data_IF_647210455695
#
_entry.id   IF_647210455695
#
_cell.length_a   1.000
_cell.length_b   1.000
_cell.length_c   1.000
_cell.angle_alpha   90.00
_cell.angle_beta   90.00
_cell.angle_gamma   90.00
#
_symmetry.space_group_name_H-M   'P 1'
#
loop_
_entity.id
_entity.type
_entity.pdbx_description
1 polymer ?
#
# COMPACT_ATOMS: atom_id res chain seq x y z
N UNK A 1 19.79 13.03 -7.27
CA UNK A 1 19.97 12.82 -6.24
C UNK A 1 20.45 11.67 -5.60
N UNK A 2 21.73 11.42 -4.99
CA UNK A 2 22.30 10.45 -3.99
C UNK A 2 21.67 10.03 -2.85
N UNK A 3 20.77 8.81 -2.31
CA UNK A 3 20.54 8.98 -1.90
C UNK A 3 21.24 7.57 -0.88
N UNK A 4 21.51 7.72 0.64
CA UNK A 4 22.65 7.11 1.43
C UNK A 4 22.45 6.03 1.82
N UNK A 5 23.10 5.16 2.18
CA UNK A 5 22.82 3.84 2.96
C UNK A 5 21.91 4.10 4.27
N UNK A 6 21.50 3.50 5.16
CA UNK A 6 20.58 3.40 5.89
C UNK A 6 21.32 2.83 6.78
N UNK A 7 21.45 3.79 7.57
CA UNK A 7 22.74 3.17 9.52
C UNK A 7 22.21 2.00 10.46
N UNK A 8 20.76 2.07 10.38
CA UNK A 8 20.04 1.29 11.55
C UNK A 8 19.21 -0.25 11.02
N UNK A 9 19.56 -1.24 11.90
CA UNK A 9 18.76 -2.13 11.60
C UNK A 9 16.98 -1.51 10.85
N UNK A 10 16.59 -2.29 9.87
CA UNK A 10 15.95 -1.87 9.39
C UNK A 10 15.48 -2.17 8.10
N UNK A 11 14.17 -2.29 7.83
CA UNK A 11 13.21 -2.78 6.51
C UNK A 11 12.76 -2.35 5.79
N UNK A 12 12.90 -2.50 4.20
CA UNK A 12 11.63 -1.62 2.98
C UNK A 12 11.03 -2.68 2.47
N UNK A 13 9.58 -2.62 2.91
CA UNK A 13 8.42 -3.41 2.79
C UNK A 13 7.91 -3.10 1.23
N UNK A 14 7.68 -3.32 0.22
CA UNK A 14 7.11 -3.30 -1.07
C UNK A 14 6.08 -3.92 -1.31
N UNK A 15 4.77 -3.58 -1.04
CA UNK A 15 3.87 -3.79 -1.12
C UNK A 15 2.77 -3.78 -2.45
N UNK A 16 2.58 -4.72 -3.10
CA UNK A 16 1.78 -4.66 -4.43
C UNK A 16 0.03 -5.15 -3.87
N UNK A 17 -0.83 -4.14 -4.49
CA UNK A 17 -2.19 -4.45 -3.79
C UNK A 17 -2.79 -5.27 -4.86
N UNK A 18 -3.53 -6.50 -4.88
CA UNK A 18 -4.18 -7.27 -6.44
C UNK A 18 -5.34 -6.26 -6.50
N UNK A 19 -5.51 -5.65 -7.61
CA UNK A 19 -6.07 -5.13 -8.35
C UNK A 19 -6.51 -3.98 -7.52
N UNK A 20 -5.99 -3.21 -7.45
CA UNK A 20 -6.38 -2.27 -6.04
C UNK A 20 -7.87 -0.75 -6.47
N UNK A 21 -8.01 -0.96 -7.96
CA UNK A 21 -9.37 -0.16 -8.38
C UNK A 21 -10.27 -0.92 -8.28
N UNK A 22 -10.38 -2.25 -8.59
CA UNK A 22 -11.43 -3.61 -8.79
C UNK A 22 -11.91 -4.06 -7.06
N UNK A 23 -11.06 -3.71 -6.41
CA UNK A 23 -11.26 -4.69 -5.14
C UNK A 23 -11.84 -3.55 -4.42
N UNK A 24 -11.93 -1.87 -4.04
CA UNK A 24 -12.41 -1.21 -2.92
C UNK A 24 -13.53 -1.51 -2.68
N UNK A 25 -13.86 -1.20 -1.30
CA UNK A 25 -15.19 -1.32 -0.86
C UNK A 25 -15.82 -0.27 -0.94
N UNK A 26 -17.72 -0.19 -1.68
CA UNK A 26 -17.98 1.04 -2.15
C UNK A 26 -18.63 1.63 -0.77
N UNK A 27 -18.67 0.78 0.22
CA UNK A 27 -19.32 1.35 2.00
C UNK A 27 -17.84 1.82 2.22
N UNK A 28 -16.54 1.40 2.24
CA UNK A 28 -15.57 1.93 2.36
C UNK A 28 -14.84 3.70 1.87
N UNK A 29 -15.46 3.27 0.69
CA UNK A 29 -15.16 4.96 -0.22
C UNK A 29 -16.30 5.94 0.52
N UNK A 30 -17.56 5.10 0.24
CA UNK A 30 -18.57 6.42 1.39
C UNK A 30 -18.36 6.68 2.52
N UNK A 31 -17.79 5.82 3.14
CA UNK A 31 -17.29 6.00 4.68
C UNK A 31 -16.24 7.16 4.83
N UNK A 32 -15.76 7.21 3.94
CA UNK A 32 -13.83 7.96 3.25
C UNK A 32 -14.48 9.08 3.12
N UNK A 33 -15.27 9.51 2.09
CA UNK A 33 -15.71 10.59 1.60
C UNK A 33 -16.27 11.39 2.61
N UNK A 34 -17.12 10.61 4.03
CA UNK A 34 -17.49 10.94 4.67
C UNK A 34 -16.41 11.36 5.83
N UNK A 35 -15.91 10.66 6.27
CA UNK A 35 -14.56 11.30 7.08
C UNK A 35 -13.65 12.70 6.42
N UNK A 36 -14.07 12.68 5.43
CA UNK A 36 -12.61 13.53 4.65
C UNK A 36 -14.54 15.30 4.41
N UNK A 37 -15.68 14.83 5.13
CA UNK A 37 -16.51 15.96 5.01
C UNK A 37 -17.01 15.97 3.64
N UNK A 38 -16.86 15.48 2.88
CA UNK A 38 -17.83 14.98 1.41
C UNK A 38 -18.95 14.23 1.46
N UNK A 39 -20.10 14.96 1.91
CA UNK A 39 -21.56 14.91 2.83
C UNK A 39 -22.27 15.38 1.35
N UNK A 40 -23.62 14.61 1.98
CA UNK A 40 -25.25 14.96 1.48
C UNK A 40 -25.17 14.93 -0.25
N UNK A 41 -25.52 15.91 -0.87
CA UNK A 41 -25.55 16.00 -2.07
C UNK A 41 -24.52 15.48 -2.87
N UNK A 42 -23.33 15.84 -2.60
CA UNK A 42 -22.28 15.77 -3.65
C UNK A 42 -21.74 14.25 -3.24
N UNK A 43 -21.79 13.81 -1.73
CA UNK A 43 -21.21 12.65 -1.26
C UNK A 43 -22.49 11.60 -2.15
N UNK A 44 -24.01 12.16 -2.83
CA UNK A 44 -24.62 11.09 -3.24
C UNK A 44 -24.93 10.99 -4.71
N UNK A 45 -23.84 12.12 -5.55
CA UNK A 45 -23.41 11.99 -7.05
C UNK A 45 -22.41 11.53 -7.18
N UNK A 46 -21.73 11.52 -6.32
CA UNK A 46 -19.87 10.51 -6.38
C UNK A 46 -20.75 8.73 -6.12
N UNK A 47 -21.41 8.66 -5.35
CA UNK A 47 -21.82 7.26 -4.96
C UNK A 47 -22.86 6.63 -5.91
N UNK A 48 -23.28 7.79 -6.46
CA UNK A 48 -24.29 7.31 -7.75
C UNK A 48 -23.70 6.88 -9.28
N UNK A 49 -22.45 7.65 -9.26
CA UNK A 49 -21.44 7.40 -10.23
C UNK A 49 -21.17 6.40 -10.31
N UNK A 50 -20.88 5.51 -9.00
CA UNK A 50 -19.71 4.26 -8.86
C UNK A 50 -20.24 3.16 -9.03
N UNK A 51 -21.50 2.70 -8.91
CA UNK A 51 -22.23 1.06 -8.48
C UNK A 51 -23.05 1.17 -10.18
N UNK A 52 -23.33 2.33 -10.64
CA UNK A 52 -23.70 2.70 -12.05
C UNK A 52 -23.45 1.65 -13.17
N UNK A 53 -21.66 1.78 -13.90
CA UNK A 53 -21.65 1.09 -15.16
C UNK A 53 -21.91 -0.35 -14.71
N UNK A 54 -22.18 -0.90 -15.98
CA UNK A 54 -22.43 -2.08 -16.05
C UNK A 54 -20.86 -2.80 -16.90
N UNK A 55 -20.33 -3.86 -16.89
CA UNK A 55 -19.00 -4.69 -17.60
C UNK A 55 -19.78 -5.97 -18.53
N UNK A 56 -18.90 -5.98 -19.43
CA UNK A 56 -18.92 -6.91 -20.41
C UNK A 56 -17.79 -7.66 -20.53
N UNK A 57 -17.37 -9.13 -20.66
CA UNK A 57 -16.42 -9.71 -20.52
C UNK A 57 -15.83 -9.58 -22.42
N UNK A 58 -14.50 -9.41 -23.03
CA UNK A 58 -14.36 -8.92 -24.01
C UNK A 58 -13.70 -10.81 -24.66
N UNK A 59 -14.94 -11.55 -25.00
CA UNK A 59 -14.09 -12.83 -26.21
C UNK A 59 -13.90 -13.01 -27.48
N UNK A 60 -12.60 -12.82 -28.03
CA UNK A 60 -12.16 -12.71 -29.39
C UNK A 60 -12.05 -11.14 -29.79
N UNK A 61 -11.91 -9.70 -29.15
CA UNK A 61 -12.59 -8.86 -29.36
C UNK A 61 -14.13 -8.66 -28.92
N UNK A 62 -14.82 -9.23 -29.30
CA UNK A 62 -16.43 -9.22 -29.31
C UNK A 62 -16.75 -8.97 -27.28
N UNK A 63 -17.97 -8.25 -26.94
CA UNK A 63 -18.43 -7.89 -25.93
C UNK A 63 -19.44 -8.65 -25.24
N UNK A 64 -19.30 -9.95 -24.42
CA UNK A 64 -19.74 -11.08 -24.18
C UNK A 64 -20.59 -11.12 -22.39
N UNK A 65 -22.08 -11.21 -22.58
CA UNK A 65 -22.61 -10.74 -21.40
C UNK A 65 -22.34 -9.32 -20.62
N UNK A 66 -23.67 -9.16 -19.76
CA UNK A 66 -23.04 -8.08 -19.20
C UNK A 66 -23.28 -8.46 -17.59
N UNK A 67 -22.75 -7.96 -16.83
CA UNK A 67 -22.90 -7.94 -15.32
C UNK A 67 -22.07 -6.57 -14.88
N UNK A 68 -22.89 -6.18 -13.36
CA UNK A 68 -22.68 -5.25 -12.30
C UNK A 68 -21.69 -5.58 -11.72
N UNK A 69 -20.74 -5.06 -11.65
CA UNK A 69 -19.44 -5.33 -10.36
C UNK A 69 -20.34 -4.98 -9.34
N UNK A 70 -20.07 -5.34 -7.66
CA UNK A 70 -20.36 -5.36 -7.00
C UNK A 70 -19.53 -4.55 -6.03
N UNK A 71 -17.97 -4.17 -6.50
CA UNK A 71 -17.44 -3.22 -5.53
C UNK A 71 -15.97 -2.78 -6.77
N UNK A 72 -15.27 -1.97 -6.55
CA UNK A 72 -14.29 -0.80 -6.68
C UNK A 72 -14.62 0.26 -7.81
N UNK A 73 -13.83 0.82 -8.23
CA UNK A 73 -13.91 2.10 -9.13
C UNK A 73 -13.34 1.92 -10.75
N UNK A 74 -14.05 2.54 -11.64
CA UNK A 74 -13.72 2.42 -13.02
C UNK A 74 -12.38 2.80 -13.43
N UNK A 75 -11.64 2.24 -14.09
CA UNK A 75 -10.29 3.02 -14.27
C UNK A 75 -10.77 3.53 -15.98
N UNK A 76 -9.99 4.87 -15.43
CA UNK A 76 -10.57 5.56 -17.11
C UNK A 76 -11.48 6.34 -16.92
N UNK A 77 -12.34 6.08 -15.46
CA UNK A 77 -12.84 7.61 -14.65
C UNK A 77 -11.95 8.46 -14.62
N UNK A 78 -12.16 10.06 -14.62
CA UNK A 78 -11.70 11.29 -14.26
C UNK A 78 -11.94 11.27 -12.72
N UNK A 79 -12.65 10.75 -12.17
CA UNK A 79 -13.13 10.77 -10.69
C UNK A 79 -12.29 9.70 -9.95
N UNK A 80 -12.10 8.62 -10.52
CA UNK A 80 -11.43 7.41 -9.72
C UNK A 80 -10.22 7.87 -9.07
N UNK A 81 -9.22 8.15 -9.93
CA UNK A 81 -7.61 8.68 -9.04
C UNK A 81 -7.88 9.32 -7.92
N UNK A 82 -8.82 10.19 -7.52
CA UNK A 82 -8.77 10.86 -6.86
C UNK A 82 -9.47 10.59 -5.16
N UNK A 83 -10.72 9.61 -5.76
CA UNK A 83 -11.43 8.47 -4.67
C UNK A 83 -10.52 7.79 -3.93
N UNK A 84 -9.47 7.08 -4.90
CA UNK A 84 -8.54 6.42 -4.99
C UNK A 84 -7.42 6.84 -4.09
N UNK A 85 -6.85 7.80 -4.01
CA UNK A 85 -5.87 8.84 -3.42
C UNK A 85 -7.02 9.22 -1.93
N UNK A 86 -7.85 9.27 -1.85
CA UNK A 86 -8.80 9.67 -0.37
C UNK A 86 -8.60 8.17 0.18
N UNK A 87 -9.26 7.19 -0.25
CA UNK A 87 -9.06 5.96 0.33
C UNK A 87 -7.73 5.60 1.14
N UNK A 88 -6.48 5.68 -0.20
CA UNK A 88 -5.14 5.38 0.01
C UNK A 88 -4.83 6.10 1.68
N UNK A 89 -5.32 7.51 1.48
CA UNK A 89 -4.71 8.48 2.81
C UNK A 89 -5.20 7.88 3.99
N UNK A 90 -6.61 7.16 4.07
CA UNK A 90 -6.98 5.90 5.24
C UNK A 90 -5.83 5.38 5.74
N UNK A 91 -5.18 4.53 4.65
CA UNK A 91 -4.07 3.89 5.65
C UNK A 91 -2.53 4.78 5.73
N UNK A 92 -2.52 5.82 5.02
CA UNK A 92 -1.21 6.57 5.87
C UNK A 92 -1.84 7.19 7.55
N UNK A 93 -3.27 7.33 7.83
CA UNK A 93 -3.81 7.56 9.05
C UNK A 93 -3.62 6.44 9.47
N UNK A 94 -4.17 5.47 9.09
CA UNK A 94 -3.71 4.83 10.48
C UNK A 94 -1.71 3.82 10.32
N UNK A 95 -1.11 4.47 9.99
CA UNK A 95 0.55 4.20 10.42
C UNK A 95 0.34 5.48 11.58
N UNK A 96 0.21 6.37 10.89
CA UNK A 96 -0.31 7.82 12.21
C UNK A 96 -0.77 7.36 13.43
N UNK A 97 -1.84 6.33 13.40
CA UNK A 97 -2.29 6.35 14.78
C UNK A 97 -1.22 5.60 16.10
N UNK A 98 -0.39 4.67 14.75
CA UNK A 98 0.28 3.54 15.87
C UNK A 98 1.72 4.57 15.85
N UNK A 99 2.09 5.41 15.07
CA UNK A 99 3.42 6.43 15.46
C UNK A 99 3.16 7.11 17.12
N UNK A 100 1.64 8.04 16.87
CA UNK A 100 1.82 8.66 18.05
C UNK A 100 1.28 7.58 19.52
N UNK A 101 0.45 6.59 19.19
CA UNK A 101 0.81 5.47 20.00
C UNK A 101 2.09 4.88 20.50
N UNK A 102 3.09 5.33 20.11
CA UNK A 102 4.46 4.90 20.30
C UNK A 102 4.49 3.38 19.81
N UNK A 103 4.17 2.65 18.88
CA UNK A 103 3.70 1.52 18.57
C UNK A 103 4.67 1.34 17.43
N UNK A 104 4.83 2.27 16.50
CA UNK A 104 5.62 1.90 15.51
C UNK A 104 6.35 3.11 15.08
N UNK A 105 7.46 2.92 14.48
CA UNK A 105 8.50 4.58 14.08
C UNK A 105 8.94 3.82 12.57
N UNK A 106 8.28 5.12 12.13
CA UNK A 106 9.37 5.09 10.45
C UNK A 106 10.93 5.12 10.34
N UNK A 107 11.75 5.82 9.66
CA UNK A 107 12.81 5.40 9.36
C UNK A 107 13.40 6.83 8.90
N UNK A 108 14.11 7.66 9.59
CA UNK A 108 15.18 8.92 9.29
C UNK A 108 15.84 8.58 8.79
N UNK A 109 16.45 9.38 7.71
CA UNK A 109 17.29 9.44 6.64
C UNK A 109 18.62 10.21 7.51
N UNK A 110 18.32 11.14 8.08
CA UNK A 110 19.17 11.90 9.35
C UNK A 110 18.48 12.71 9.81
N UNK A 111 19.65 13.19 11.15
CA UNK A 111 18.54 13.88 12.17
C UNK A 111 17.88 15.00 11.94
N UNK A 112 18.13 15.89 11.11
CA UNK A 112 17.38 16.74 10.49
C UNK A 112 15.65 16.65 9.90
N UNK A 113 16.07 15.33 9.17
CA UNK A 113 15.07 14.91 8.34
C UNK A 113 13.70 14.38 8.97
N UNK A 114 12.64 14.37 8.40
CA UNK A 114 11.68 13.77 9.01
C UNK A 114 11.69 12.34 8.92
N UNK A 115 10.85 11.77 9.42
CA UNK A 115 10.21 10.52 9.55
C UNK A 115 9.78 9.96 8.23
N UNK A 116 10.29 9.00 7.41
CA UNK A 116 9.25 8.30 6.45
C UNK A 116 9.06 6.85 7.16
N UNK A 117 7.92 6.93 7.36
CA UNK A 117 6.87 5.62 7.48
C UNK A 117 6.18 4.60 6.43
N UNK A 118 5.70 5.44 5.33
CA UNK A 118 5.54 4.94 4.10
C UNK A 118 5.41 5.97 3.13
N UNK A 119 5.48 5.26 1.38
CA UNK A 119 5.33 5.98 0.11
C UNK A 119 4.34 5.63 -0.49
N UNK A 120 3.45 6.43 -0.74
CA UNK A 120 2.24 5.66 -1.62
C UNK A 120 2.49 6.28 -2.91
N UNK A 121 1.80 5.20 -4.06
CA UNK A 121 1.74 5.45 -5.40
C UNK A 121 1.49 4.66 -6.58
N UNK A 122 0.08 5.03 -6.49
CA UNK A 122 -0.72 4.16 -6.67
C UNK A 122 -1.34 2.97 -6.06
N UNK A 123 -0.96 2.07 -6.76
CA UNK A 123 -1.40 0.58 -6.49
C UNK A 123 -0.05 0.11 -5.82
N UNK A 124 1.60 0.62 -5.98
CA UNK A 124 2.64 0.28 -5.49
C UNK A 124 2.81 1.01 -3.64
N UNK A 125 3.37 0.30 -2.96
CA UNK A 125 3.14 0.60 -1.72
C UNK A 125 4.59 0.42 -1.04
N UNK A 126 5.17 1.33 -0.51
CA UNK A 126 6.49 1.22 0.27
C UNK A 126 6.47 1.36 1.75
N UNK A 127 6.55 0.75 2.43
CA UNK A 127 6.75 0.73 4.09
C UNK A 127 8.20 0.51 4.74
N UNK A 128 8.36 1.57 5.39
CA UNK A 128 9.87 1.31 6.40
C UNK A 128 9.79 1.64 7.36
N UNK A 129 10.46 0.06 8.22
CA UNK A 129 10.33 0.43 9.58
C UNK A 129 11.76 0.05 10.08
N UNK A 130 11.65 -0.09 11.71
CA UNK A 130 12.99 -0.54 12.20
C UNK A 130 13.01 -2.38 12.14
N UNK A 131 13.78 -2.88 12.03
CA UNK A 131 14.17 -4.50 11.66
C UNK A 131 14.16 -5.16 13.47
N UNK A 132 12.65 -5.20 13.84
CA UNK A 132 12.40 -5.98 14.94
C UNK A 132 10.89 -6.63 14.70
N UNK A 133 10.63 -7.47 15.40
CA UNK A 133 9.70 -8.53 15.85
C UNK A 133 8.46 -7.50 16.22
N UNK A 134 8.09 -6.79 17.22
CA UNK A 134 7.37 -5.65 17.01
C UNK A 134 6.95 -5.18 16.07
N UNK A 135 8.07 -4.19 15.50
CA UNK A 135 7.78 -3.23 14.25
C UNK A 135 7.10 -4.47 13.16
N UNK A 136 7.63 -5.35 12.67
CA UNK A 136 6.90 -6.20 11.95
C UNK A 136 5.30 -6.65 12.04
N UNK A 137 5.11 -6.75 13.41
CA UNK A 137 3.82 -7.68 13.62
C UNK A 137 2.96 -6.34 13.48
N UNK A 138 2.94 -4.67 13.76
CA UNK A 138 2.86 -3.51 13.78
C UNK A 138 2.05 -3.65 12.19
N UNK A 139 3.21 -3.48 11.57
CA UNK A 139 3.11 -3.24 10.17
C UNK A 139 1.85 -4.44 9.60
N UNK A 140 1.87 -5.60 10.14
CA UNK A 140 0.93 -6.57 9.61
C UNK A 140 0.03 -6.23 10.33
N UNK A 141 -0.91 -5.85 11.62
CA UNK A 141 -1.54 -5.78 11.92
C UNK A 141 -2.38 -4.44 10.87
N UNK A 142 -1.52 -3.14 10.95
CA UNK A 142 -2.21 -2.35 9.77
C UNK A 142 -2.63 -2.50 8.21
N UNK A 143 -1.66 -3.87 7.97
CA UNK A 143 -2.06 -3.68 6.66
C UNK A 143 -3.60 -5.35 6.58
N UNK A 144 -3.59 -5.83 7.56
CA UNK A 144 -4.87 -6.39 7.41
C UNK A 144 -6.15 -5.63 7.76
N UNK A 145 -6.07 -4.65 8.84
CA UNK A 145 -6.84 -3.76 8.99
C UNK A 145 -7.42 -2.84 8.03
N UNK A 146 -5.76 -2.86 7.18
CA UNK A 146 -6.47 -2.02 6.30
C UNK A 146 -7.77 -2.75 5.02
N UNK A 147 -6.90 -3.89 4.72
CA UNK A 147 -7.65 -4.59 4.04
C UNK A 147 -8.95 -5.21 4.06
N UNK A 148 -9.12 -5.36 5.65
CA UNK A 148 -10.28 -5.38 5.87
C UNK A 148 -11.09 -4.64 5.95
N UNK A 149 -10.95 -3.26 6.33
CA UNK A 149 -11.88 -1.64 5.68
C UNK A 149 -11.93 -2.01 4.22
N UNK A 150 -11.10 -1.64 3.31
CA UNK A 150 -11.04 -1.59 2.35
C UNK A 150 -11.73 -2.18 1.51
N UNK A 151 -11.14 -3.65 1.51
CA UNK A 151 -11.61 -4.63 0.65
C UNK A 151 -10.50 -5.25 -0.32
N UNK A 152 -9.01 -4.17 0.07
CA UNK A 152 -7.88 -4.48 -1.58
C UNK A 152 -7.18 -5.92 -0.45
N UNK A 153 -6.62 -6.71 -1.50
CA UNK A 153 -5.36 -7.63 -0.79
C UNK A 153 -4.52 -7.61 -1.38
N UNK A 154 -3.65 -7.83 -0.22
CA UNK A 154 -1.66 -7.99 -0.92
C UNK A 154 -1.84 -8.77 -2.01
N UNK A 155 -0.63 -8.46 -2.86
CA UNK A 155 -0.31 -9.50 -3.62
C UNK A 155 1.11 -10.19 -3.09
N UNK A 156 1.31 -11.28 -2.55
CA UNK A 156 2.41 -11.25 -1.70
C UNK A 156 3.65 -11.76 -2.38
N UNK A 157 2.88 -12.55 -3.99
CA UNK A 157 3.85 -13.09 -5.19
C UNK A 157 4.48 -11.74 -5.80
N UNK A 158 4.22 -10.32 -5.49
CA UNK A 158 4.74 -8.89 -6.41
C UNK A 158 5.03 -8.15 -5.15
N UNK A 159 4.76 -8.77 -3.84
CA UNK A 159 5.30 -8.19 -2.65
C UNK A 159 6.77 -8.43 -2.58
N UNK A 160 7.39 -7.41 -1.52
CA UNK A 160 9.09 -8.36 -1.46
C UNK A 160 9.68 -7.60 -0.25
N UNK A 161 10.63 -8.21 0.32
CA UNK A 161 11.10 -7.39 1.61
C UNK A 161 12.35 -7.03 1.50
N UNK A 162 13.44 -5.44 1.90
CA UNK A 162 14.33 -5.59 1.45
C UNK A 162 14.82 -4.80 3.18
N UNK A 163 16.05 -5.56 3.64
CA UNK A 163 16.71 -5.30 4.42
C UNK A 163 17.96 -5.01 5.10
N UNK A 164 18.12 -3.64 5.59
CA UNK A 164 19.44 -2.92 5.38
C UNK A 164 20.51 -4.34 5.58
N UNK A 165 22.03 -3.70 5.35
CA UNK A 165 23.25 -4.58 5.68
C UNK A 165 23.09 -4.88 6.74
N UNK A 166 22.64 -4.11 8.23
CA UNK A 166 23.15 -4.85 9.30
C UNK A 166 21.88 -5.71 10.29
N UNK A 167 21.18 -6.22 9.63
CA UNK A 167 20.12 -7.12 9.94
C UNK A 167 21.28 -8.71 9.65
N UNK A 168 21.02 -9.49 10.50
CA UNK A 168 21.69 -10.40 10.69
C UNK A 168 20.94 -11.52 9.55
N UNK A 169 21.41 -12.60 9.08
CA UNK A 169 20.86 -13.71 7.81
C UNK A 169 19.38 -14.22 8.61
N UNK A 170 19.88 -14.49 9.56
CA UNK A 170 18.85 -15.17 10.92
C UNK A 170 17.69 -14.48 10.88
N UNK A 171 17.56 -13.58 11.46
CA UNK A 171 16.56 -12.41 11.47
C UNK A 171 15.79 -12.15 10.45
N UNK A 172 16.90 -12.55 8.84
CA UNK A 172 16.30 -11.87 7.63
C UNK A 172 15.09 -12.43 7.02
N UNK A 173 15.34 -14.44 7.25
CA UNK A 173 14.66 -15.76 6.67
C UNK A 173 13.47 -15.25 7.93
N UNK A 174 13.61 -15.07 9.25
CA UNK A 174 12.58 -14.89 9.81
C UNK A 174 11.77 -14.02 9.74
N UNK A 175 11.98 -12.77 10.04
CA UNK A 175 10.76 -11.49 9.16
C UNK A 175 10.84 -11.96 8.12
N UNK A 176 11.25 -12.37 6.59
CA UNK A 176 10.76 -12.71 5.41
C UNK A 176 9.05 -14.09 5.36
N UNK A 177 9.89 -14.84 6.52
CA UNK A 177 8.48 -15.87 6.74
C UNK A 177 7.50 -15.58 7.60
N UNK A 178 8.01 -14.55 8.58
CA UNK A 178 6.55 -14.30 9.31
C UNK A 178 5.30 -13.10 8.31
N UNK A 179 5.82 -12.31 7.08
CA UNK A 179 5.16 -11.66 6.25
C UNK A 179 4.69 -13.18 5.14
N UNK A 180 4.54 -14.11 5.19
CA UNK A 180 4.47 -15.18 4.23
C UNK A 180 4.93 -14.34 2.57
N UNK A 181 6.07 -13.68 2.58
CA UNK A 181 7.29 -13.50 1.62
C UNK A 181 8.29 -14.16 0.88
N UNK A 182 7.51 -14.80 -0.37
CA UNK A 182 8.97 -15.74 -0.44
C UNK A 182 10.00 -15.09 -1.59
N UNK A 183 9.46 -13.49 -1.87
CA UNK A 183 10.71 -12.46 -2.43
C UNK A 183 11.65 -11.84 -1.32
N UNK A 184 12.38 -11.88 -1.36
CA UNK A 184 13.40 -11.35 -1.14
C UNK A 184 14.23 -10.42 -1.98
N UNK A 185 14.11 -8.86 -1.61
CA UNK A 185 14.81 -8.18 -2.97
C UNK A 185 16.04 -8.24 -2.81
N UNK A 186 17.23 -8.66 -3.96
CA UNK A 186 18.57 -8.78 -3.90
C UNK A 186 18.77 -7.18 -4.32
N UNK A 187 19.76 -6.54 -3.61
CA UNK A 187 20.88 -5.81 -4.52
C UNK A 187 21.02 -5.56 -5.60
N UNK A 188 20.72 -4.49 -6.84
CA UNK A 188 21.60 -4.84 -7.74
C UNK A 188 22.65 -4.68 -7.92
N UNK A 189 23.54 -5.55 -8.60
CA UNK A 189 25.22 -5.52 -9.04
C UNK A 189 25.73 -4.30 -8.79
N UNK A 190 26.92 -4.17 -8.69
CA UNK A 190 27.72 -2.78 -9.18
C UNK A 190 27.30 -2.50 -10.37
N UNK A 191 26.58 -1.33 -11.12
CA UNK A 191 27.16 -0.73 -12.32
C UNK A 191 25.03 -0.45 -12.76
N UNK A 192 24.00 -1.09 -12.01
CA UNK A 192 23.02 -0.65 -12.21
C UNK A 192 22.35 -0.05 -11.15
N UNK A 193 21.53 1.08 -11.63
CA UNK A 193 21.13 2.30 -10.52
C UNK A 193 19.77 1.56 -10.81
N UNK A 194 19.23 1.20 -9.48
CA UNK A 194 17.64 1.00 -9.62
C UNK A 194 16.78 2.27 -8.34
N UNK A 195 15.53 1.78 -8.15
CA UNK A 195 15.23 2.68 -7.36
C UNK A 195 15.48 2.35 -6.03
N UNK A 196 16.24 1.26 -5.98
CA UNK A 196 16.45 0.47 -4.47
C UNK A 196 17.88 1.06 -4.02
N UNK A 197 19.10 1.49 -4.91
CA UNK A 197 20.21 2.35 -4.68
C UNK A 197 19.85 3.35 -4.41
N UNK A 198 19.00 4.11 -4.52
CA UNK A 198 17.88 5.24 -4.33
C UNK A 198 17.56 5.15 -3.14
N UNK A 199 17.02 4.21 -2.35
CA UNK A 199 16.44 4.10 -1.09
C UNK A 199 17.52 3.50 0.30
N UNK A 200 18.90 2.91 -0.60
CA UNK A 200 19.40 2.23 0.47
C UNK A 200 20.74 2.03 0.11
#
# INVERSE_FOLDING_TARGET
>A
MKFMPMKKNAFALKIDMAKAYDRLSWLFIKDTLHSFGIQGHTNDLIMECIPTPSMSVLINGKPEGWFRPGRGIRQGCPLSPYIFILCTEVFSHIFYNYEVADLYHGVRINRCAPTVSHLLFADDSLIFCHATASSLACVQEILHKFSEWSGEKINYDKSSILFSRHVAEADRNTFAGMLHLTNMASRAGPGMISIWDILF
#
